data_IF_243247179454
#
_entry.id   IF_243247179454
#
_cell.length_a   1.000
_cell.length_b   1.000
_cell.length_c   1.000
_cell.angle_alpha   90.00
_cell.angle_beta   90.00
_cell.angle_gamma   90.00
#
_symmetry.space_group_name_H-M   'P 1'
#
loop_
_entity.id
_entity.type
_entity.pdbx_description
1 polymer ?
#
# COMPACT_ATOMS: atom_id res chain seq x y z
N UNK A 1 27.30 -22.65 41.43
CA UNK A 1 25.65 -22.48 41.75
C UNK A 1 25.75 -22.38 40.18
N UNK A 2 24.29 -23.42 39.42
CA UNK A 2 24.32 -23.34 38.19
C UNK A 2 23.37 -22.24 37.84
N UNK A 3 23.82 -21.00 36.77
CA UNK A 3 23.19 -20.50 36.65
C UNK A 3 21.36 -20.67 35.79
N UNK A 4 20.04 -19.98 36.37
CA UNK A 4 19.18 -20.04 35.75
C UNK A 4 18.79 -19.43 34.69
N UNK A 5 18.01 -19.85 33.18
CA UNK A 5 18.15 -18.89 32.25
C UNK A 5 16.76 -18.95 31.86
N UNK A 6 15.95 -19.43 33.09
CA UNK A 6 14.15 -19.16 32.57
C UNK A 6 13.75 -17.87 31.97
N UNK A 7 13.95 -16.86 33.06
CA UNK A 7 13.94 -14.94 32.62
C UNK A 7 14.25 -15.20 31.46
N UNK A 8 15.61 -15.36 30.80
CA UNK A 8 16.17 -14.94 29.82
C UNK A 8 15.25 -15.70 28.41
N UNK A 9 14.85 -16.97 28.47
CA UNK A 9 14.15 -17.91 27.45
C UNK A 9 12.33 -17.12 27.41
N UNK A 10 11.64 -17.07 28.71
CA UNK A 10 10.55 -16.32 28.23
C UNK A 10 10.43 -15.09 28.03
N UNK A 11 11.65 -14.13 28.20
CA UNK A 11 11.24 -13.18 27.76
C UNK A 11 11.63 -12.75 26.06
N UNK A 12 12.60 -13.76 25.41
CA UNK A 12 13.01 -14.08 24.36
C UNK A 12 11.56 -14.50 23.80
N UNK A 13 11.36 -15.62 23.99
CA UNK A 13 9.60 -15.73 23.65
C UNK A 13 8.49 -14.91 23.24
N UNK A 14 8.68 -13.87 24.94
CA UNK A 14 7.27 -13.07 24.64
C UNK A 14 8.00 -12.14 23.58
N UNK A 15 8.96 -11.88 23.15
CA UNK A 15 9.76 -10.60 22.10
C UNK A 15 9.46 -11.12 21.05
N UNK A 16 9.65 -12.45 20.41
CA UNK A 16 9.43 -13.28 19.28
C UNK A 16 7.76 -12.97 18.76
N UNK A 17 6.96 -13.70 19.72
CA UNK A 17 5.45 -13.57 19.48
C UNK A 17 5.09 -11.93 19.50
N UNK A 18 5.69 -11.20 20.26
CA UNK A 18 5.43 -9.69 19.93
C UNK A 18 5.32 -9.10 18.29
N UNK A 19 6.80 -9.39 18.28
CA UNK A 19 7.47 -9.49 16.64
C UNK A 19 6.56 -10.08 15.69
N UNK A 20 5.88 -11.29 15.63
CA UNK A 20 5.55 -12.10 14.85
C UNK A 20 4.08 -11.56 14.71
N UNK A 21 3.35 -10.84 15.90
CA UNK A 21 2.04 -10.67 15.93
C UNK A 21 2.29 -8.90 14.74
N UNK A 22 3.14 -8.26 15.27
CA UNK A 22 3.46 -6.11 14.66
C UNK A 22 3.58 -6.68 12.85
N UNK A 23 4.42 -8.16 12.81
CA UNK A 23 4.57 -8.52 11.48
C UNK A 23 3.91 -9.04 10.72
N UNK A 24 2.77 -9.24 11.09
CA UNK A 24 1.41 -10.19 10.65
C UNK A 24 0.16 -8.85 10.13
N UNK A 25 0.33 -8.02 11.34
CA UNK A 25 -0.05 -7.07 10.92
C UNK A 25 0.20 -5.98 10.06
N UNK A 26 1.34 -6.42 9.78
CA UNK A 26 2.14 -5.11 8.89
C UNK A 26 1.81 -5.80 7.20
N UNK A 27 1.67 -6.86 7.15
CA UNK A 27 1.78 -8.25 6.16
C UNK A 27 -0.37 -7.63 5.82
N UNK A 28 -1.11 -7.97 6.54
CA UNK A 28 -2.28 -7.39 6.33
C UNK A 28 -2.77 -6.12 6.04
N UNK A 29 -1.74 -5.21 6.31
CA UNK A 29 -1.80 -3.55 5.89
C UNK A 29 -1.47 -3.69 4.29
N UNK A 30 -0.52 -4.49 4.37
CA UNK A 30 0.30 -4.37 2.79
C UNK A 30 -1.18 -5.12 1.86
N UNK A 31 -1.71 -6.19 2.01
CA UNK A 31 -2.56 -6.84 1.37
C UNK A 31 -3.56 -6.05 1.32
N UNK A 32 -4.80 -5.20 2.08
CA UNK A 32 -5.54 -4.01 2.15
C UNK A 32 -4.87 -2.83 1.34
N UNK A 33 -3.67 -2.02 1.40
CA UNK A 33 -3.08 -1.31 0.45
C UNK A 33 -2.93 -1.88 -1.03
N UNK A 34 -2.63 -2.96 -1.62
CA UNK A 34 -2.50 -3.69 -2.28
C UNK A 34 -3.99 -3.72 -3.38
N UNK A 35 -5.06 -4.37 -2.46
CA UNK A 35 -6.66 -4.77 -3.26
C UNK A 35 -7.18 -2.85 -3.44
N UNK A 36 -6.94 -2.11 -3.02
CA UNK A 36 -7.59 -0.57 -3.01
C UNK A 36 -6.75 -0.29 -3.85
N UNK A 37 -5.22 -0.06 -3.93
CA UNK A 37 -4.46 0.51 -5.66
C UNK A 37 -5.26 -0.05 -6.58
N UNK A 38 -5.01 -1.17 -6.50
CA UNK A 38 -6.21 -2.27 -7.56
C UNK A 38 -7.45 -1.30 -8.38
N UNK A 39 -8.65 -1.22 -7.06
CA UNK A 39 -9.48 -0.51 -7.64
C UNK A 39 -9.50 0.70 -7.65
N UNK A 40 -8.23 1.56 -7.12
CA UNK A 40 -8.42 3.23 -7.64
C UNK A 40 -7.93 3.27 -9.20
N UNK A 41 -7.11 2.00 -9.51
CA UNK A 41 -6.01 2.20 -10.90
C UNK A 41 -7.34 1.39 -12.16
N UNK A 42 -8.04 0.74 -11.37
CA UNK A 42 -9.10 0.64 -12.56
C UNK A 42 -10.40 1.34 -12.74
N UNK A 43 -10.66 2.00 -12.01
CA UNK A 43 -11.44 3.48 -11.85
C UNK A 43 -11.18 4.83 -12.44
N UNK A 44 -9.17 4.71 -12.51
CA UNK A 44 -8.34 5.95 -13.33
C UNK A 44 -8.66 5.45 -14.41
N UNK A 45 -8.63 3.96 -15.25
CA UNK A 45 -8.31 3.60 -16.29
C UNK A 45 -9.79 3.62 -17.34
N UNK A 46 -10.95 3.33 -16.26
CA UNK A 46 -12.06 3.67 -16.87
C UNK A 46 -12.12 5.18 -17.38
N UNK A 47 -11.84 6.28 -16.13
CA UNK A 47 -11.84 7.31 -16.84
C UNK A 47 -11.16 7.90 -18.04
N UNK A 48 -10.28 7.16 -17.73
CA UNK A 48 -9.02 7.75 -18.65
C UNK A 48 -8.96 7.35 -20.45
N UNK A 49 -10.17 6.22 -20.36
CA UNK A 49 -10.83 5.57 -21.64
C UNK A 49 -12.14 6.92 -22.10
N UNK A 50 -12.80 6.62 -21.03
CA UNK A 50 -13.90 7.93 -21.01
C UNK A 50 -13.44 9.64 -21.63
N UNK A 51 -12.26 9.78 -21.27
CA UNK A 51 -11.83 11.11 -21.20
C UNK A 51 -10.98 10.49 -22.93
N UNK A 52 -10.58 9.70 -23.47
CA UNK A 52 -10.39 9.74 -25.25
C UNK A 52 -11.31 9.56 -25.93
N UNK A 53 -12.08 9.67 -25.36
CA UNK A 53 -14.11 9.59 -25.98
C UNK A 53 -14.33 10.88 -26.07
N UNK A 54 -13.83 11.92 -26.08
CA UNK A 54 -14.40 13.29 -25.54
C UNK A 54 -14.42 14.27 -26.50
N UNK A 55 -13.50 13.61 -27.89
CA UNK A 55 -13.25 14.27 -29.38
C UNK A 55 -14.56 13.92 -29.99
N UNK A 56 -15.40 12.56 -29.65
CA UNK A 56 -16.25 11.92 -30.55
C UNK A 56 -17.56 12.87 -29.62
N UNK A 57 -17.33 13.25 -28.71
CA UNK A 57 -18.60 13.73 -28.08
C UNK A 57 -19.03 15.50 -28.87
N UNK A 58 -17.70 15.84 -29.17
CA UNK A 58 -17.57 17.55 -29.93
C UNK A 58 -17.69 17.14 -30.95
N UNK A 59 -17.68 16.14 -31.84
CA UNK A 59 -17.90 15.56 -33.63
C UNK A 59 -19.37 15.04 -33.63
N UNK A 60 -20.15 14.75 -32.10
CA UNK A 60 -21.31 14.43 -32.98
C UNK A 60 -22.58 15.74 -32.30
N UNK A 61 -22.31 16.68 -31.91
CA UNK A 61 -22.97 17.50 -31.24
C UNK A 61 -23.46 18.16 -32.62
N UNK A 62 -24.76 18.30 -32.97
CA UNK A 62 -25.17 18.95 -34.00
C UNK A 62 -24.76 20.37 -34.69
N UNK A 63 -24.93 20.90 -35.95
CA UNK A 63 -23.97 22.04 -36.33
C UNK A 63 -25.42 23.12 -35.78
N UNK A 64 -26.07 22.84 -35.61
CA UNK A 64 -27.34 24.23 -35.69
C UNK A 64 -27.76 25.46 -34.03
N UNK A 65 -26.55 25.37 -33.49
CA UNK A 65 -26.47 25.70 -32.31
C UNK A 65 -27.03 27.63 -32.92
N UNK A 66 -27.27 27.98 -32.28
CA UNK A 66 -27.81 29.16 -32.85
C UNK A 66 -27.00 30.48 -31.82
N UNK A 67 -26.25 31.38 -32.32
CA UNK A 67 -25.20 32.25 -31.87
C UNK A 67 -23.91 31.90 -31.46
N UNK A 68 -23.88 32.63 -30.22
CA UNK A 68 -22.41 31.96 -29.81
C UNK A 68 -22.59 30.46 -29.02
N UNK A 69 -23.41 30.15 -29.36
CA UNK A 69 -24.03 28.48 -28.31
C UNK A 69 -22.89 27.41 -28.49
N UNK A 70 -22.15 27.07 -29.42
CA UNK A 70 -21.51 25.89 -30.00
C UNK A 70 -19.93 26.48 -29.49
N UNK A 71 -19.71 27.86 -29.44
CA UNK A 71 -17.98 27.95 -28.50
C UNK A 71 -18.91 27.88 -26.61
N UNK A 72 -19.69 28.42 -26.65
CA UNK A 72 -19.89 27.84 -25.09
C UNK A 72 -19.86 26.56 -24.74
N UNK A 73 -20.37 25.59 -25.81
CA UNK A 73 -20.39 24.17 -25.97
C UNK A 73 -18.89 23.71 -25.54
N UNK A 74 -18.13 23.73 -26.71
CA UNK A 74 -16.66 23.91 -27.10
C UNK A 74 -15.83 24.27 -25.58
N UNK A 75 -16.18 25.12 -24.85
CA UNK A 75 -15.30 25.74 -24.02
C UNK A 75 -15.57 24.76 -22.37
N UNK A 76 -17.09 24.43 -22.78
CA UNK A 76 -17.56 23.77 -21.34
C UNK A 76 -16.60 21.91 -21.42
N UNK A 77 -16.77 21.58 -22.57
CA UNK A 77 -15.87 20.42 -23.54
C UNK A 77 -15.05 20.70 -22.60
N UNK A 78 -14.08 21.48 -23.20
CA UNK A 78 -12.43 21.63 -22.84
C UNK A 78 -12.27 22.04 -21.44
N UNK A 79 -13.01 22.34 -20.66
CA UNK A 79 -13.04 22.52 -19.15
C UNK A 79 -12.90 21.17 -18.45
N UNK A 80 -14.12 20.41 -19.08
CA UNK A 80 -14.69 19.46 -18.51
C UNK A 80 -13.14 18.04 -18.92
N UNK A 81 -12.52 18.67 -20.11
CA UNK A 81 -11.42 17.56 -20.27
C UNK A 81 -10.39 18.48 -19.48
N UNK A 82 -10.04 19.30 -19.11
CA UNK A 82 -8.44 19.40 -18.19
C UNK A 82 -9.31 18.86 -16.74
N UNK A 83 -10.46 19.41 -15.93
CA UNK A 83 -10.54 18.82 -14.96
C UNK A 83 -10.22 17.29 -14.73
N UNK A 84 -10.86 16.41 -15.71
CA UNK A 84 -10.49 15.20 -16.02
C UNK A 84 -9.59 14.79 -15.95
N UNK A 85 -8.44 15.37 -16.55
CA UNK A 85 -7.16 15.44 -16.76
C UNK A 85 -6.56 15.41 -15.73
N UNK A 86 -6.63 16.67 -15.22
CA UNK A 86 -6.12 16.68 -13.64
C UNK A 86 -6.61 16.18 -12.43
N UNK A 87 -7.71 15.53 -12.46
CA UNK A 87 -8.11 14.09 -11.59
C UNK A 87 -7.39 13.13 -11.48
N UNK A 88 -7.12 12.83 -13.39
CA UNK A 88 -6.30 11.31 -13.50
C UNK A 88 -4.02 11.45 -12.66
N UNK A 89 -4.20 13.18 -13.25
CA UNK A 89 -2.84 13.34 -12.55
C UNK A 89 -3.02 12.98 -10.93
N UNK A 90 -3.64 13.82 -10.13
CA UNK A 90 -3.67 13.87 -8.54
C UNK A 90 -3.86 12.32 -8.26
N UNK A 91 -4.86 11.63 -9.67
CA UNK A 91 -5.23 9.79 -8.77
C UNK A 91 -3.81 9.16 -8.98
N UNK A 92 -2.82 9.40 -9.97
CA UNK A 92 -1.55 8.92 -10.06
C UNK A 92 -0.64 9.03 -8.76
N UNK A 93 -0.47 9.99 -8.31
CA UNK A 93 0.37 10.39 -7.55
C UNK A 93 -0.51 9.80 -5.92
N UNK A 94 -1.74 9.93 -5.95
CA UNK A 94 -1.93 8.73 -4.57
C UNK A 94 -1.69 7.53 -5.46
N UNK A 95 -1.82 6.65 -6.27
CA UNK A 95 -1.47 5.54 -6.49
C UNK A 95 0.12 5.64 -5.96
N UNK A 96 0.91 6.19 -6.59
CA UNK A 96 2.56 6.63 -6.41
C UNK A 96 2.71 6.77 -4.86
N UNK A 97 1.93 7.63 -3.75
CA UNK A 97 1.92 7.53 -2.33
C UNK A 97 1.79 5.84 -1.84
N UNK A 98 0.81 5.56 -2.32
CA UNK A 98 0.65 3.94 -1.97
C UNK A 98 1.46 2.79 -2.18
N UNK A 99 2.37 2.88 -3.38
CA UNK A 99 3.07 2.15 -3.74
C UNK A 99 4.10 2.62 -2.61
N UNK A 100 4.65 3.90 -2.30
CA UNK A 100 5.84 4.20 -1.43
C UNK A 100 5.20 3.27 0.10
N UNK A 101 4.52 3.74 0.35
CA UNK A 101 3.76 3.65 2.01
C UNK A 101 3.77 1.37 1.65
N UNK A 102 3.55 1.03 1.16
CA UNK A 102 3.75 -0.49 0.75
C UNK A 102 5.35 -0.51 0.85
N UNK A 103 5.95 -0.32 0.02
CA UNK A 103 7.69 -0.53 0.38
C UNK A 103 8.34 -0.18 2.23
N UNK A 104 7.63 1.03 2.42
CA UNK A 104 7.79 1.54 4.15
C UNK A 104 7.56 0.44 4.70
N UNK A 105 5.92 -0.24 4.52
CA UNK A 105 5.72 -1.65 5.06
C UNK A 105 6.68 -2.75 4.96
N UNK A 106 6.93 -3.15 3.73
CA UNK A 106 7.42 -4.31 3.09
C UNK A 106 8.51 -4.15 3.86
N UNK A 107 9.67 -3.14 4.14
CA UNK A 107 10.55 -2.90 4.80
C UNK A 107 10.65 -3.18 6.23
N UNK A 108 9.47 -2.75 6.97
CA UNK A 108 9.61 -2.91 8.45
C UNK A 108 9.07 -4.38 8.53
N UNK A 109 8.36 -5.22 8.06
CA UNK A 109 7.93 -6.64 8.19
C UNK A 109 9.26 -7.47 7.81
N UNK A 110 10.55 -6.81 6.85
CA UNK A 110 11.45 -7.60 6.71
C UNK A 110 12.29 -7.06 7.90
N UNK A 111 12.20 -6.02 8.37
CA UNK A 111 13.19 -5.79 9.38
C UNK A 111 12.74 -6.69 11.08
N UNK A 112 11.34 -6.42 11.04
CA UNK A 112 10.87 -7.98 12.31
C UNK A 112 11.26 -9.08 12.06
N UNK A 113 11.65 -9.82 10.70
CA UNK A 113 11.69 -11.12 10.35
C UNK A 113 13.17 -11.28 10.74
N UNK A 114 13.90 -9.85 10.42
CA UNK A 114 16.11 -10.37 10.47
C UNK A 114 15.93 -10.40 12.89
N UNK A 115 15.04 -9.14 13.12
CA UNK A 115 14.97 -9.41 14.50
C UNK A 115 14.54 -10.60 15.29
N UNK A 116 13.13 -11.29 14.89
CA UNK A 116 12.99 -12.53 14.60
C UNK A 116 14.06 -13.84 14.87
N UNK A 117 14.37 -13.36 14.14
CA UNK A 117 15.69 -14.99 13.57
C UNK A 117 16.88 -14.51 14.54
N UNK A 118 17.58 -13.37 14.72
CA UNK A 118 18.69 -13.38 16.22
C UNK A 118 17.69 -13.56 17.57
N UNK A 119 16.35 -12.90 17.78
CA UNK A 119 16.15 -13.64 18.76
C UNK A 119 15.79 -15.01 19.15
N UNK A 120 15.24 -15.76 17.71
CA UNK A 120 15.19 -17.11 18.11
C UNK A 120 16.88 -17.78 18.15
N UNK A 121 17.68 -17.42 17.80
CA UNK A 121 18.63 -18.13 17.56
C UNK A 121 19.48 -17.81 19.05
N UNK A 122 19.02 -16.57 19.74
CA UNK A 122 19.64 -16.53 21.36
C UNK A 122 19.19 -17.22 22.17
N UNK A 123 17.53 -17.32 21.45
CA UNK A 123 16.40 -17.97 22.47
C UNK A 123 17.51 -19.74 22.68
N UNK A 124 17.59 -20.28 21.50
CA UNK A 124 17.96 -21.47 21.32
C UNK A 124 19.28 -21.78 22.10
N UNK A 125 20.31 -20.87 22.03
CA UNK A 125 21.17 -21.08 22.91
C UNK A 125 21.27 -21.31 24.19
N UNK A 126 19.92 -19.92 24.90
CA UNK A 126 19.61 -19.80 26.57
C UNK A 126 19.03 -21.14 26.74
N UNK A 127 18.13 -21.90 25.55
CA UNK A 127 17.38 -23.07 26.07
C UNK A 127 18.39 -24.50 26.22
N UNK A 128 19.11 -24.47 25.60
CA UNK A 128 20.74 -25.68 25.29
C UNK A 128 21.60 -25.29 26.77
N UNK A 129 22.12 -23.51 27.03
CA UNK A 129 22.71 -23.88 28.58
C UNK A 129 21.86 -23.99 29.60
N UNK A 130 20.05 -23.88 29.39
CA UNK A 130 19.28 -24.40 30.92
C UNK A 130 19.49 -25.86 30.47
N UNK A 131 19.53 -26.59 29.50
CA UNK A 131 19.50 -27.89 29.89
C UNK A 131 20.61 -28.56 30.40
N UNK A 132 22.00 -27.83 29.74
CA UNK A 132 23.30 -28.32 30.71
C UNK A 132 23.30 -28.47 32.14
N UNK A 133 22.35 -27.30 32.56
CA UNK A 133 22.09 -26.91 34.20
C UNK A 133 21.81 -27.71 35.25
N UNK A 134 20.22 -28.40 34.00
CA UNK A 134 19.74 -29.10 35.11
C UNK A 134 20.27 -31.01 34.88
N UNK A 135 21.59 -31.32 34.24
CA UNK A 135 22.20 -32.45 33.96
C UNK A 135 22.81 -32.52 35.20
#
# INVERSE_FOLDING_TARGET
MSRDYSYEIYSLRQQISTMSSERADILNKISILKQNKSKIQSKKSAISEQLSQYDLIKAKATSNFAGNRRDDFNNKIETLKGSISQWLENTQNNIDLIDQKISTYTAEASNLAIGMNYASQSLNTYIYLQSQNED
#
